data_IF_128633192854
#
_entry.id   IF_128633192854
#
_cell.length_a   1.000
_cell.length_b   1.000
_cell.length_c   1.000
_cell.angle_alpha   90.00
_cell.angle_beta   90.00
_cell.angle_gamma   90.00
#
_symmetry.space_group_name_H-M   'P 1'
#
loop_
_entity.id
_entity.type
_entity.pdbx_description
1 polymer ?
#
# COMPACT_ATOMS: atom_id res chain seq x y z
N UNK A 1 3.10 -2.90 27.06
CA UNK A 1 1.82 -2.32 28.00
C UNK A 1 2.40 -2.29 29.40
N UNK A 2 3.18 -3.25 30.52
CA UNK A 2 3.84 -2.63 31.69
C UNK A 2 4.43 -2.26 31.57
N UNK A 3 5.59 -1.14 30.75
CA UNK A 3 6.20 -0.33 30.51
C UNK A 3 5.85 1.29 30.70
N UNK A 4 4.31 1.14 29.70
CA UNK A 4 3.77 2.53 29.69
C UNK A 4 2.59 2.78 30.82
N UNK A 5 2.27 1.13 31.41
CA UNK A 5 1.68 1.77 32.62
C UNK A 5 2.33 1.83 33.93
N UNK A 6 3.67 1.65 34.04
CA UNK A 6 4.65 2.06 34.63
C UNK A 6 4.67 3.63 34.90
N UNK A 7 4.99 3.81 33.94
CA UNK A 7 5.81 5.01 33.50
C UNK A 7 4.85 6.32 33.02
N UNK A 8 3.98 6.20 32.66
CA UNK A 8 2.89 6.76 32.02
C UNK A 8 3.53 7.72 30.99
N UNK A 9 4.86 7.45 29.91
CA UNK A 9 5.13 8.00 29.20
C UNK A 9 5.22 7.28 28.23
N UNK A 10 5.55 7.97 26.83
CA UNK A 10 6.03 7.05 25.49
C UNK A 10 7.49 6.44 26.00
N UNK A 11 7.12 5.03 25.36
CA UNK A 11 8.55 3.95 25.52
C UNK A 11 9.14 3.83 24.46
N UNK A 12 10.71 4.24 24.95
CA UNK A 12 11.75 3.74 23.85
C UNK A 12 11.68 2.32 23.12
N UNK A 13 12.46 1.85 21.80
CA UNK A 13 12.33 0.31 21.56
C UNK A 13 13.68 -0.04 22.29
N UNK A 14 14.41 0.83 23.09
CA UNK A 14 16.12 0.14 23.80
C UNK A 14 15.70 0.17 25.09
N UNK A 15 14.21 0.95 25.73
CA UNK A 15 13.32 0.16 26.91
C UNK A 15 13.48 -1.30 27.02
N UNK A 16 12.44 -1.21 25.90
CA UNK A 16 11.46 -2.70 25.50
C UNK A 16 12.53 -3.73 25.16
N UNK A 17 13.87 -3.12 24.49
CA UNK A 17 14.87 -4.31 24.22
C UNK A 17 15.13 -4.44 25.68
N UNK A 18 15.89 -3.57 26.48
CA UNK A 18 16.57 -4.28 27.82
C UNK A 18 15.68 -4.84 28.27
N UNK A 19 14.38 -4.81 28.62
CA UNK A 19 13.59 -5.76 29.31
C UNK A 19 13.03 -6.58 29.05
N UNK A 20 13.77 -7.21 27.33
CA UNK A 20 13.10 -8.59 27.12
C UNK A 20 14.41 -9.25 26.54
N UNK A 21 15.15 -8.36 27.42
CA UNK A 21 16.89 -9.23 26.36
C UNK A 21 17.06 -9.78 25.04
N UNK A 22 16.56 -8.79 24.06
CA UNK A 22 16.34 -9.00 22.53
C UNK A 22 17.45 -7.63 22.40
N UNK A 23 17.56 -8.03 20.65
CA UNK A 23 18.20 -6.93 20.17
C UNK A 23 17.24 -5.73 19.79
N UNK A 24 17.75 -4.51 19.69
CA UNK A 24 16.91 -3.25 19.77
C UNK A 24 16.19 -3.16 18.48
N UNK A 25 17.32 -3.75 17.57
CA UNK A 25 16.17 -3.30 15.76
C UNK A 25 14.81 -4.67 15.61
N UNK A 26 15.03 -5.71 16.28
CA UNK A 26 14.23 -6.48 16.40
C UNK A 26 13.10 -5.86 16.95
N UNK A 27 13.45 -4.89 18.13
CA UNK A 27 11.83 -4.53 18.84
C UNK A 27 11.32 -3.47 17.57
N UNK A 28 12.60 -2.58 17.03
CA UNK A 28 11.95 -1.56 16.14
C UNK A 28 10.97 -2.51 14.66
N UNK A 29 11.38 -3.54 14.33
CA UNK A 29 11.15 -4.36 13.50
C UNK A 29 9.64 -4.45 13.92
N UNK A 30 9.55 -5.20 14.93
CA UNK A 30 8.34 -5.30 15.64
C UNK A 30 6.99 -4.42 15.65
N UNK A 31 7.94 -3.30 16.27
CA UNK A 31 6.94 -1.39 16.49
C UNK A 31 6.36 -1.37 14.77
N UNK A 32 7.01 -1.79 14.10
CA UNK A 32 6.21 -1.24 12.45
C UNK A 32 5.01 -2.09 12.50
N UNK A 33 5.18 -3.38 13.06
CA UNK A 33 3.93 -4.41 12.78
C UNK A 33 2.86 -3.67 13.56
N UNK A 34 2.95 -3.60 14.86
CA UNK A 34 2.52 -3.31 16.04
C UNK A 34 1.59 -2.07 15.61
N UNK A 35 1.89 -0.72 15.16
CA UNK A 35 1.69 0.13 14.89
C UNK A 35 0.69 -0.20 13.39
N UNK A 36 1.03 -1.20 12.48
CA UNK A 36 -0.11 -0.95 11.60
C UNK A 36 -1.27 -1.68 11.99
N UNK A 37 -0.89 -2.67 12.83
CA UNK A 37 -1.89 -3.34 13.48
C UNK A 37 -3.36 -2.47 14.49
N UNK A 38 -2.73 -1.56 15.10
CA UNK A 38 -3.35 -0.51 15.63
C UNK A 38 -3.09 -0.42 16.88
N UNK A 39 -2.23 -1.44 17.70
CA UNK A 39 -1.99 -1.87 18.79
C UNK A 39 -1.30 -0.53 19.32
N UNK A 40 -0.61 0.08 19.10
CA UNK A 40 0.35 1.04 19.14
C UNK A 40 0.34 2.71 18.29
N UNK A 41 0.92 3.45 18.72
CA UNK A 41 0.76 5.16 18.36
C UNK A 41 2.48 4.84 18.42
N UNK A 42 2.75 6.08 17.48
CA UNK A 42 4.22 6.35 17.86
C UNK A 42 4.18 8.05 17.83
N UNK A 43 5.15 8.10 18.77
CA UNK A 43 5.50 10.02 18.77
C UNK A 43 6.82 10.40 18.37
N UNK A 44 6.81 11.23 17.79
CA UNK A 44 8.66 11.60 17.29
C UNK A 44 8.85 12.74 18.07
N UNK A 45 10.11 13.02 17.92
CA UNK A 45 10.84 13.45 18.94
C UNK A 45 12.35 12.89 20.18
N UNK A 46 12.54 13.62 20.69
CA UNK A 46 13.54 13.23 21.87
C UNK A 46 13.01 12.71 23.05
N UNK A 47 11.66 13.26 23.35
CA UNK A 47 10.46 12.47 24.01
C UNK A 47 9.60 11.64 23.65
N UNK A 48 9.73 11.36 22.26
CA UNK A 48 9.02 10.39 21.67
C UNK A 48 9.12 9.17 21.60
N UNK A 49 8.47 8.20 21.18
CA UNK A 49 8.49 6.60 21.81
C UNK A 49 7.04 5.81 21.14
N UNK A 50 6.77 4.65 21.69
CA UNK A 50 5.59 4.13 21.37
C UNK A 50 4.43 4.08 22.62
N UNK A 51 3.18 4.11 22.19
CA UNK A 51 2.22 4.27 23.22
C UNK A 51 1.43 3.11 22.88
N UNK A 52 0.83 2.58 23.81
CA UNK A 52 -0.33 1.55 23.48
C UNK A 52 -1.62 1.70 23.33
N UNK A 53 -2.54 1.63 22.41
CA UNK A 53 -3.57 2.27 22.01
C UNK A 53 -5.24 1.57 23.21
N UNK A 54 -6.18 1.91 22.89
CA UNK A 54 -6.72 1.05 23.77
C UNK A 54 -7.07 -0.55 23.31
N UNK A 55 -6.74 -0.38 21.89
CA UNK A 55 -6.69 -2.42 21.38
C UNK A 55 -5.66 -2.88 22.34
N UNK A 56 -4.84 -2.30 22.04
CA UNK A 56 -3.50 -3.37 22.77
C UNK A 56 -3.63 -3.43 24.36
N UNK A 57 -4.76 -2.55 25.30
CA UNK A 57 -5.07 -2.59 26.53
C UNK A 57 -5.73 -4.43 26.82
N UNK A 58 -6.93 -3.64 25.67
CA UNK A 58 -8.00 -4.67 25.67
C UNK A 58 -7.40 -6.15 25.73
N UNK A 59 -6.23 -6.36 24.26
CA UNK A 59 -5.73 -7.12 23.94
C UNK A 59 -5.22 -8.00 25.13
N UNK A 60 -3.89 -7.30 26.15
CA UNK A 60 -3.45 -7.79 27.24
C UNK A 60 -4.31 -7.85 28.23
N UNK A 61 -5.68 -7.43 28.51
CA UNK A 61 -6.45 -7.98 29.76
C UNK A 61 -7.44 -9.23 29.34
N UNK A 62 -7.49 -9.40 28.22
CA UNK A 62 -8.21 -10.67 27.49
C UNK A 62 -7.42 -10.99 26.12
N UNK A 63 -6.39 -11.90 26.46
CA UNK A 63 -5.34 -12.32 25.17
C UNK A 63 -6.50 -13.30 24.20
N UNK A 64 -7.28 -12.88 23.55
CA UNK A 64 -7.14 -13.18 22.25
C UNK A 64 -6.42 -13.01 21.74
N UNK A 65 -5.72 -14.43 20.65
CA UNK A 65 -4.78 -14.12 19.83
C UNK A 65 -5.06 -12.93 18.71
N UNK A 66 -3.89 -12.16 18.32
CA UNK A 66 -3.75 -11.53 17.47
C UNK A 66 -3.49 -11.83 16.40
N UNK A 67 -5.21 -12.02 15.96
CA UNK A 67 -5.89 -12.49 14.79
C UNK A 67 -5.68 -11.56 13.93
N UNK A 68 -4.71 -11.53 12.71
CA UNK A 68 -5.23 -10.40 11.61
C UNK A 68 -6.64 -10.46 10.78
N UNK A 69 -7.23 -9.95 10.77
CA UNK A 69 -8.67 -9.88 10.61
C UNK A 69 -8.63 -10.51 9.48
N UNK A 70 -9.29 -11.71 9.39
CA UNK A 70 -9.61 -12.45 7.54
C UNK A 70 -8.76 -11.24 6.81
N UNK A 71 -7.52 -11.17 6.93
CA UNK A 71 -6.99 -10.34 5.98
C UNK A 71 -6.07 -11.24 4.66
N UNK A 72 -7.17 -11.70 3.86
CA UNK A 72 -6.52 -12.36 2.17
C UNK A 72 -5.19 -11.55 1.79
N UNK A 73 -4.51 -12.42 1.70
CA UNK A 73 -3.16 -12.29 1.54
C UNK A 73 -2.68 -13.23 0.02
N UNK A 74 -1.94 -13.15 -0.93
CA UNK A 74 -1.18 -13.84 -1.48
C UNK A 74 -0.09 -14.72 -1.16
N UNK A 75 0.36 -15.54 -0.90
CA UNK A 75 1.64 -15.76 -0.43
C UNK A 75 3.07 -16.39 -1.67
N UNK A 76 4.08 -15.97 -1.43
CA UNK A 76 5.18 -16.87 -2.84
C UNK A 76 5.96 -17.47 -1.73
N UNK A 77 6.37 -18.63 -2.46
CA UNK A 77 7.44 -19.73 -1.97
C UNK A 77 8.44 -19.45 -3.08
N UNK A 78 9.70 -19.45 -2.27
CA UNK A 78 11.11 -19.34 -2.59
C UNK A 78 10.96 -18.71 -4.25
N UNK A 79 10.27 -16.67 -4.06
CA UNK A 79 9.95 -16.05 -5.05
C UNK A 79 8.96 -16.13 -5.80
N UNK A 80 8.33 -17.72 -6.21
CA UNK A 80 7.29 -18.36 -6.98
C UNK A 80 6.25 -17.61 -6.50
N UNK A 81 5.32 -17.41 -7.12
CA UNK A 81 3.73 -17.19 -7.21
C UNK A 81 3.16 -18.33 -6.38
N UNK A 82 2.15 -18.67 -5.71
CA UNK A 82 1.51 -19.17 -5.41
C UNK A 82 0.15 -19.25 -5.65
N UNK A 83 -0.75 -20.61 -5.95
CA UNK A 83 -2.34 -20.31 -5.81
C UNK A 83 -2.69 -20.43 -4.17
N UNK A 84 -1.91 -20.32 -2.99
CA UNK A 84 -2.15 -20.42 -1.86
C UNK A 84 -2.44 -18.94 -1.63
N UNK A 85 -3.56 -18.77 -0.26
CA UNK A 85 -3.91 -17.70 0.07
C UNK A 85 -3.90 -17.66 1.37
N UNK A 86 -3.18 -16.89 2.46
CA UNK A 86 -3.59 -16.77 3.61
C UNK A 86 -4.66 -16.42 3.98
N UNK A 87 -5.52 -16.68 5.00
CA UNK A 87 -7.08 -16.35 5.94
C UNK A 87 -7.02 -15.53 7.13
N UNK A 88 -5.84 -15.94 7.78
CA UNK A 88 -5.30 -15.64 9.04
C UNK A 88 -3.79 -15.46 9.39
N UNK A 89 -3.54 -14.88 10.03
CA UNK A 89 -2.03 -14.34 10.43
C UNK A 89 -2.09 -14.26 11.64
N UNK A 90 -1.85 -15.22 13.31
CA UNK A 90 -1.54 -15.01 14.59
C UNK A 90 0.28 -15.30 14.87
N UNK A 91 0.18 -14.43 15.53
CA UNK A 91 1.44 -14.38 16.35
C UNK A 91 1.37 -15.14 17.42
N UNK A 92 2.23 -16.58 17.29
CA UNK A 92 2.15 -17.17 18.60
C UNK A 92 2.61 -17.10 19.93
N UNK A 93 3.27 -16.27 20.00
CA UNK A 93 3.85 -15.54 21.53
C UNK A 93 3.16 -14.58 21.54
N UNK A 94 2.03 -14.96 23.14
CA UNK A 94 1.20 -14.15 23.30
C UNK A 94 2.10 -12.93 24.56
N UNK A 95 2.91 -13.58 24.76
CA UNK A 95 3.83 -12.50 25.98
C UNK A 95 4.85 -11.89 25.27
N UNK A 96 5.71 -12.48 24.18
CA UNK A 96 6.32 -12.04 23.10
C UNK A 96 6.18 -11.67 21.60
N UNK A 97 5.65 -10.27 21.67
CA UNK A 97 5.81 -10.09 20.19
C UNK A 97 6.97 -10.38 19.47
N UNK A 98 7.60 -10.40 19.75
CA UNK A 98 9.02 -10.60 18.88
C UNK A 98 9.36 -12.07 18.97
N UNK A 99 9.09 -13.22 19.27
CA UNK A 99 8.56 -14.41 18.96
C UNK A 99 9.20 -14.89 17.77
N UNK A 100 8.61 -13.67 16.59
CA UNK A 100 9.13 -14.05 14.95
C UNK A 100 8.84 -15.36 14.91
N UNK A 101 7.44 -15.51 15.15
CA UNK A 101 7.11 -16.84 14.87
C UNK A 101 5.24 -16.77 14.29
N UNK A 102 4.61 -16.55 13.16
CA UNK A 102 3.50 -16.37 13.04
C UNK A 102 2.56 -17.81 12.58
N UNK A 103 1.69 -18.33 12.98
CA UNK A 103 0.84 -19.19 12.85
C UNK A 103 0.26 -18.37 11.29
N UNK A 104 0.61 -19.33 10.24
CA UNK A 104 -0.39 -19.12 9.05
C UNK A 104 -1.93 -20.02 8.48
N UNK A 105 -2.71 -19.42 8.56
CA UNK A 105 -3.66 -20.37 8.03
C UNK A 105 -4.44 -19.90 6.90
N UNK A 106 -4.23 -21.19 5.63
CA UNK A 106 -3.97 -21.05 4.23
C UNK A 106 -5.29 -21.58 3.76
N UNK A 107 -5.68 -21.09 2.19
CA UNK A 107 -6.67 -21.90 1.47
C UNK A 107 -5.90 -22.24 0.08
N UNK A 108 -6.11 -23.12 -0.31
CA UNK A 108 -4.90 -23.87 -1.65
C UNK A 108 -4.69 -25.07 -1.26
N UNK A 109 -3.51 -25.40 -2.76
CA UNK A 109 -2.57 -26.85 -2.21
C UNK A 109 -1.34 -26.72 -1.98
N UNK A 110 -1.11 -27.56 -0.55
CA UNK A 110 -0.02 -27.29 -0.08
C UNK A 110 0.85 -28.40 -0.14
N UNK A 111 0.57 -29.21 -1.13
CA UNK A 111 1.18 -30.51 -1.42
C UNK A 111 3.32 -30.15 -1.95
N UNK A 112 3.22 -28.81 -2.24
CA UNK A 112 4.52 -28.74 -3.05
C UNK A 112 5.17 -27.82 -1.84
N UNK A 113 4.70 -27.45 -1.12
CA UNK A 113 5.03 -26.58 0.37
C UNK A 113 5.75 -27.17 1.04
N UNK A 114 6.73 -26.84 1.70
CA UNK A 114 7.98 -27.83 2.52
C UNK A 114 8.68 -27.13 3.93
N UNK A 115 9.18 -27.58 4.94
CA UNK A 115 9.83 -26.79 6.02
C UNK A 115 11.06 -27.04 5.27
N UNK A 116 11.21 -25.05 5.79
CA UNK A 116 11.97 -25.09 4.99
C UNK A 116 12.86 -23.81 4.04
N UNK A 117 10.73 -23.87 3.49
CA UNK A 117 11.17 -23.18 2.14
C UNK A 117 10.86 -21.29 2.74
N UNK A 118 11.17 -20.28 1.90
CA UNK A 118 11.38 -19.24 2.22
C UNK A 118 9.78 -18.82 1.68
N UNK A 119 9.65 -18.23 2.55
CA UNK A 119 8.07 -17.33 2.23
C UNK A 119 7.87 -16.04 2.63
N UNK A 120 7.31 -15.46 1.53
CA UNK A 120 6.64 -13.71 1.62
C UNK A 120 5.15 -14.29 1.47
N UNK A 121 4.37 -13.49 2.34
CA UNK A 121 2.82 -13.21 2.75
C UNK A 121 2.82 -11.79 2.24
N UNK A 122 1.24 -11.75 1.82
CA UNK A 122 1.23 -10.21 1.64
C UNK A 122 1.87 -9.23 0.56
N UNK A 123 0.89 -7.67 0.26
CA UNK A 123 0.79 -7.19 1.07
C UNK A 123 -0.53 -7.76 1.71
N UNK A 124 -0.88 -8.21 2.92
CA UNK A 124 -2.54 -8.24 3.18
C UNK A 124 -3.11 -6.87 2.81
N UNK A 125 -4.60 -7.60 2.63
CA UNK A 125 -5.69 -6.06 2.07
C UNK A 125 -6.20 -5.17 3.01
N UNK A 126 -6.03 -5.39 4.24
CA UNK A 126 -6.61 -4.23 5.16
C UNK A 126 -5.28 -4.02 5.67
N UNK A 127 -4.33 -4.87 6.19
CA UNK A 127 -3.28 -3.86 7.03
C UNK A 127 -1.86 -3.91 6.52
N UNK A 128 -1.92 -3.90 4.88
CA UNK A 128 -0.61 -3.60 4.32
C UNK A 128 0.36 -4.26 4.79
N UNK A 129 0.18 -5.57 5.64
CA UNK A 129 1.88 -5.89 5.89
C UNK A 129 2.15 -7.33 5.20
N UNK A 130 3.14 -7.14 4.89
CA UNK A 130 4.24 -7.88 4.56
C UNK A 130 5.18 -8.22 5.23
N UNK A 131 5.00 -10.07 5.52
CA UNK A 131 6.34 -10.95 6.21
C UNK A 131 6.81 -11.73 5.92
N UNK A 132 7.84 -11.70 5.65
CA UNK A 132 8.86 -12.53 4.92
C UNK A 132 9.83 -13.41 5.98
N UNK A 133 9.71 -14.49 5.74
CA UNK A 133 10.01 -15.55 6.78
C UNK A 133 10.64 -17.35 6.07
N UNK A 134 10.89 -18.01 6.98
CA UNK A 134 11.26 -19.59 6.64
C UNK A 134 10.00 -20.71 7.07
N UNK A 135 9.56 -21.55 6.68
CA UNK A 135 8.13 -22.01 7.21
C UNK A 135 9.29 -23.32 7.95
N UNK A 136 8.78 -23.45 9.25
CA UNK A 136 9.50 -23.94 10.37
C UNK A 136 9.01 -25.38 10.77
N UNK A 137 7.18 -25.13 10.36
CA UNK A 137 6.15 -26.16 10.42
C UNK A 137 5.01 -25.76 9.37
N UNK A 138 4.54 -27.37 9.28
CA UNK A 138 3.45 -27.45 8.33
C UNK A 138 2.30 -28.86 8.96
N UNK A 139 1.44 -28.58 9.24
CA UNK A 139 0.11 -28.89 9.33
C UNK A 139 -1.05 -28.95 7.82
N UNK A 140 -1.08 -30.29 7.26
CA UNK A 140 -1.66 -30.25 6.07
C UNK A 140 -3.77 -30.25 6.40
N UNK A 141 -3.71 -31.63 7.80
CA UNK A 141 -5.19 -31.38 8.16
C UNK A 141 -5.86 -30.13 8.66
N UNK A 142 -4.81 -29.36 9.13
CA UNK A 142 -5.61 -27.79 9.30
C UNK A 142 -5.29 -26.67 8.72
N UNK A 143 -4.32 -27.22 7.21
CA UNK A 143 -4.01 -26.29 6.59
C UNK A 143 -3.60 -25.04 7.08
N UNK A 144 -2.46 -25.21 7.83
CA UNK A 144 -1.82 -24.44 8.76
C UNK A 144 -0.24 -24.58 8.73
N UNK A 145 0.66 -23.35 8.45
CA UNK A 145 2.15 -23.34 8.48
C UNK A 145 2.60 -22.64 9.78
N UNK A 146 3.32 -22.68 10.20
CA UNK A 146 4.31 -22.13 10.82
C UNK A 146 5.29 -21.04 10.23
N UNK A 147 5.48 -19.93 10.53
CA UNK A 147 6.73 -19.24 9.60
C UNK A 147 7.52 -18.42 11.20
N UNK A 148 8.85 -19.00 10.53
CA UNK A 148 9.66 -18.24 11.43
C UNK A 148 10.04 -16.69 10.29
N UNK A 149 9.49 -16.05 10.99
CA UNK A 149 9.79 -14.36 10.49
C UNK A 149 10.79 -13.98 10.78
N UNK A 150 11.24 -13.00 9.43
CA UNK A 150 12.80 -12.91 9.27
C UNK A 150 12.45 -10.98 9.19
N UNK A 151 11.53 -10.91 8.33
CA UNK A 151 11.06 -9.32 8.28
C UNK A 151 9.65 -9.20 8.44
N UNK A 152 9.27 -8.05 8.66
CA UNK A 152 7.82 -7.76 8.75
C UNK A 152 7.99 -6.27 8.41
N UNK A 153 6.74 -6.03 7.17
CA UNK A 153 7.53 -4.12 6.52
C UNK A 153 5.85 -3.87 6.70
N UNK A 154 5.75 -2.78 7.08
CA UNK A 154 3.94 -2.35 6.72
C UNK A 154 4.11 -1.37 5.99
N UNK A 155 3.21 -0.98 4.49
CA UNK A 155 3.17 -0.29 3.94
C UNK A 155 2.19 1.00 4.16
N UNK A 156 2.52 2.46 4.49
CA UNK A 156 2.08 2.77 4.93
C UNK A 156 0.42 3.40 3.81
N UNK A 157 -0.61 3.34 5.35
CA UNK A 157 -2.02 3.74 4.61
C UNK A 157 -2.26 5.36 4.62
N UNK A 158 -1.68 6.05 3.55
CA UNK A 158 -1.99 7.33 3.02
C UNK A 158 -2.73 7.54 1.93
N UNK A 159 -3.29 7.93 2.06
CA UNK A 159 -4.31 8.17 0.57
C UNK A 159 -3.67 8.69 -0.25
N UNK A 160 -4.26 8.69 -1.29
CA UNK A 160 -4.02 9.03 -2.62
C UNK A 160 -3.84 10.86 -2.57
N UNK A 161 -5.12 11.25 -2.42
CA UNK A 161 -5.62 12.75 -2.11
C UNK A 161 -4.76 13.39 -1.28
N UNK A 162 -4.02 13.01 -0.72
CA UNK A 162 -2.91 13.56 0.29
C UNK A 162 -1.61 13.67 -0.50
N UNK A 163 -1.34 12.73 -1.34
CA UNK A 163 -0.10 12.94 -2.25
C UNK A 163 -0.15 13.66 -3.21
N UNK A 164 -1.39 13.79 -3.97
CA UNK A 164 -1.55 14.32 -5.04
C UNK A 164 -1.27 15.62 -5.17
N UNK A 165 -1.15 15.84 -6.85
CA UNK A 165 -1.23 17.26 -7.15
C UNK A 165 -2.39 17.79 -7.70
N UNK A 166 -2.74 18.71 -6.96
CA UNK A 166 -4.24 19.18 -7.12
C UNK A 166 -4.57 20.28 -8.56
N UNK A 167 -5.71 20.53 -9.01
CA UNK A 167 -5.98 21.29 -10.31
C UNK A 167 -5.34 20.55 -11.58
N UNK A 168 -6.37 19.89 -11.70
CA UNK A 168 -5.92 18.93 -13.08
C UNK A 168 -6.55 20.07 -13.95
N UNK A 169 -5.29 20.66 -15.07
CA UNK A 169 -6.57 20.79 -16.62
C UNK A 169 -6.88 19.99 -17.04
N UNK A 170 -8.54 20.04 -17.42
CA UNK A 170 -9.09 19.26 -18.38
C UNK A 170 -9.12 19.80 -19.59
N UNK A 171 -9.63 18.72 -20.61
CA UNK A 171 -10.08 19.51 -21.91
C UNK A 171 -11.22 18.56 -22.37
N UNK A 172 -12.58 19.25 -22.75
CA UNK A 172 -13.74 19.15 -23.33
C UNK A 172 -12.96 17.44 -24.83
N UNK A 173 -14.24 16.97 -24.59
CA UNK A 173 -13.84 15.89 -25.63
C UNK A 173 -14.19 16.12 -26.91
N UNK A 174 -15.35 17.41 -27.28
CA UNK A 174 -15.52 18.12 -28.59
C UNK A 174 -14.68 19.35 -29.13
N UNK A 175 -13.83 19.34 -28.03
CA UNK A 175 -13.01 20.36 -28.36
C UNK A 175 -12.17 20.47 -29.31
N UNK A 176 -11.55 21.17 -30.00
CA UNK A 176 -10.83 20.97 -31.16
C UNK A 176 -9.43 21.01 -30.70
N UNK A 177 -8.68 19.82 -31.42
CA UNK A 177 -7.40 18.90 -31.40
C UNK A 177 -5.99 20.47 -31.06
N UNK A 178 -6.41 21.25 -31.65
CA UNK A 178 -5.77 23.03 -31.49
C UNK A 178 -5.69 23.34 -30.50
N UNK A 179 -6.58 23.39 -30.16
CA UNK A 179 -7.03 24.21 -28.33
C UNK A 179 -6.20 23.39 -27.33
N UNK A 180 -6.46 21.76 -27.20
CA UNK A 180 -5.26 21.09 -26.57
C UNK A 180 -3.56 21.03 -27.12
N UNK A 181 -3.26 21.44 -28.18
CA UNK A 181 -1.87 22.04 -28.65
C UNK A 181 -1.56 23.35 -28.26
N UNK A 182 -2.40 24.20 -27.62
CA UNK A 182 -2.54 25.26 -27.46
C UNK A 182 -2.56 25.20 -25.47
N UNK A 183 -3.26 24.52 -24.67
CA UNK A 183 -3.15 24.37 -23.88
C UNK A 183 -1.95 23.65 -23.18
N UNK A 184 -1.30 22.76 -23.99
CA UNK A 184 0.05 22.00 -24.13
C UNK A 184 1.24 22.90 -23.69
N UNK A 185 1.22 24.03 -24.85
CA UNK A 185 2.35 25.30 -24.68
C UNK A 185 2.40 25.82 -23.53
N UNK A 186 1.15 26.50 -23.33
CA UNK A 186 0.89 27.44 -22.09
C UNK A 186 0.87 27.30 -21.18
N UNK A 187 0.86 25.59 -20.87
CA UNK A 187 0.93 25.32 -18.74
C UNK A 187 2.27 24.25 -19.02
N UNK A 188 2.74 24.50 -20.42
CA UNK A 188 3.78 23.35 -20.22
C UNK A 188 3.63 21.85 -19.63
N UNK A 189 2.31 21.46 -20.17
CA UNK A 189 2.17 19.88 -20.35
C UNK A 189 1.90 19.07 -20.66
N UNK A 190 1.86 17.55 -20.46
CA UNK A 190 1.97 16.87 -22.26
C UNK A 190 0.85 16.07 -22.00
N UNK A 191 -0.17 16.09 -21.34
CA UNK A 191 -1.34 14.88 -21.40
C UNK A 191 -2.33 15.74 -20.31
N UNK A 192 -3.65 15.70 -21.26
CA UNK A 192 -5.18 16.34 -20.48
C UNK A 192 -6.26 15.45 -20.17
N UNK A 193 -6.64 15.03 -18.99
CA UNK A 193 -8.11 14.42 -19.19
C UNK A 193 -8.90 14.86 -20.11
N UNK A 194 -9.98 14.27 -20.54
CA UNK A 194 -10.90 14.15 -21.48
C UNK A 194 -12.13 14.23 -20.99
N UNK A 195 -13.12 15.39 -20.76
CA UNK A 195 -14.32 15.39 -19.88
C UNK A 195 -15.49 15.50 -20.98
N UNK A 196 -16.52 14.96 -20.15
CA UNK A 196 -17.88 15.37 -21.40
C UNK A 196 -18.65 16.25 -20.58
N UNK A 197 -19.74 16.56 -20.94
CA UNK A 197 -20.77 17.55 -21.13
C UNK A 197 -21.21 17.63 -19.13
N UNK A 198 -21.34 16.49 -18.18
CA UNK A 198 -21.15 16.45 -16.76
C UNK A 198 -20.00 16.47 -16.18
N UNK A 199 -18.60 16.81 -16.71
CA UNK A 199 -17.66 17.26 -15.89
C UNK A 199 -16.74 15.57 -15.67
N UNK A 200 -17.50 14.69 -16.64
CA UNK A 200 -16.77 13.14 -16.11
C UNK A 200 -15.60 12.78 -17.15
N UNK A 201 -14.80 12.30 -16.53
CA UNK A 201 -13.51 12.10 -17.43
C UNK A 201 -13.79 10.79 -18.36
N UNK A 202 -13.52 10.99 -19.54
CA UNK A 202 -14.06 10.05 -20.93
C UNK A 202 -12.86 9.29 -21.67
N UNK A 203 -11.73 10.28 -21.20
CA UNK A 203 -10.12 9.50 -21.84
C UNK A 203 -9.24 10.34 -21.23
N UNK A 204 -7.85 10.68 -21.97
CA UNK A 204 -6.72 10.97 -21.98
C UNK A 204 -6.54 11.44 -23.66
N UNK A 205 -5.63 13.17 -23.58
CA UNK A 205 -5.17 13.06 -24.61
C UNK A 205 -3.89 13.43 -24.38
N UNK A 206 -2.59 13.21 -25.47
CA UNK A 206 -1.15 13.76 -24.96
C UNK A 206 -0.93 14.39 -26.37
N UNK A 207 0.24 15.34 -26.03
CA UNK A 207 0.89 15.93 -27.12
C UNK A 207 1.30 15.01 -28.19
N UNK A 208 1.53 14.10 -27.81
CA UNK A 208 1.92 13.15 -28.49
C UNK A 208 0.47 12.45 -30.15
N UNK A 209 -0.63 12.34 -29.22
CA UNK A 209 -1.64 12.13 -30.37
C UNK A 209 -1.73 13.55 -31.47
N UNK A 210 -1.27 14.75 -30.28
CA UNK A 210 -2.11 16.17 -30.71
C UNK A 210 -1.07 16.01 -32.39
N UNK A 211 0.32 15.76 -32.07
CA UNK A 211 1.66 15.95 -32.97
C UNK A 211 1.22 15.01 -34.07
N UNK A 212 0.67 13.52 -33.81
CA UNK A 212 0.24 12.89 -34.97
C UNK A 212 -0.79 13.67 -36.43
N UNK A 213 -2.00 14.04 -34.97
CA UNK A 213 -3.26 15.26 -35.63
C UNK A 213 -2.70 15.70 -36.55
N UNK A 214 -1.55 16.80 -36.34
CA UNK A 214 -0.83 17.76 -36.77
C UNK A 214 -0.06 17.12 -38.08
N UNK A 215 0.48 16.08 -38.17
CA UNK A 215 1.47 15.01 -39.35
C UNK A 215 -0.08 14.67 -40.38
N UNK A 216 -1.46 14.38 -39.74
CA UNK A 216 -2.32 14.04 -40.82
C UNK A 216 -3.08 15.15 -41.59
N UNK A 217 -2.23 16.74 -40.79
CA UNK A 217 -2.70 17.49 -41.35
C UNK A 217 -5.04 18.15 -40.74
N UNK A 218 -4.63 17.22 -39.38
CA UNK A 218 -6.69 17.43 -38.79
C UNK A 218 -6.80 18.32 -37.74
N UNK A 219 -5.83 19.34 -37.25
CA UNK A 219 -5.82 19.89 -35.86
C UNK A 219 -7.38 20.86 -35.94
N UNK A 220 -8.22 20.39 -36.88
CA UNK A 220 -9.59 20.73 -36.53
C UNK A 220 -10.30 19.80 -35.83
N UNK A 221 -10.05 18.43 -35.95
CA UNK A 221 -10.76 17.11 -35.43
C UNK A 221 -10.84 17.06 -34.13
N UNK A 222 -11.78 16.62 -33.78
CA UNK A 222 -12.70 16.90 -32.05
C UNK A 222 -11.35 15.34 -31.55
N UNK A 223 -11.55 15.85 -30.21
CA UNK A 223 -9.76 15.43 -28.69
C UNK A 223 -10.78 14.07 -28.72
N UNK A 224 -11.79 13.55 -28.64
CA UNK A 224 -12.87 12.26 -28.79
C UNK A 224 -12.37 11.42 -29.72
N UNK A 225 -11.80 11.62 -31.17
CA UNK A 225 -11.26 11.05 -32.15
C UNK A 225 -10.04 10.37 -31.76
N UNK A 226 -8.84 11.38 -31.33
CA UNK A 226 -7.54 10.80 -30.72
C UNK A 226 -7.48 10.55 -29.52
N UNK A 227 -8.33 10.50 -28.70
CA UNK A 227 -7.88 10.26 -27.07
C UNK A 227 -7.66 8.99 -26.94
N UNK A 228 -7.34 8.64 -25.66
CA UNK A 228 -7.28 7.32 -25.31
C UNK A 228 -8.73 7.28 -24.48
N UNK A 229 -9.27 6.08 -24.32
CA UNK A 229 -10.17 5.65 -23.46
C UNK A 229 -10.43 4.88 -22.43
N UNK A 230 -9.02 3.85 -22.69
CA UNK A 230 -8.69 3.46 -21.53
C UNK A 230 -7.60 4.01 -20.93
N UNK A 231 -7.54 4.55 -19.80
CA UNK A 231 -6.71 5.53 -18.98
C UNK A 231 -7.12 4.99 -17.77
N UNK A 232 -5.74 4.80 -16.91
CA UNK A 232 -5.82 3.69 -15.31
C UNK A 232 -6.18 5.08 -14.43
N UNK A 233 -7.45 5.22 -13.74
CA UNK A 233 -7.95 6.12 -13.01
C UNK A 233 -7.52 5.46 -11.58
N UNK A 234 -7.59 6.60 -10.65
CA UNK A 234 -7.71 5.88 -8.51
C UNK A 234 -8.51 6.85 -8.19
N UNK A 235 -9.30 6.10 -7.26
CA UNK A 235 -10.15 7.46 -6.25
C UNK A 235 -9.49 7.57 -5.61
N UNK A 236 -9.84 8.83 -4.90
CA UNK A 236 -8.63 9.60 -4.05
C UNK A 236 -8.97 9.26 -2.59
N UNK A 237 -10.12 8.02 -2.71
CA UNK A 237 -9.52 7.75 -0.90
C UNK A 237 -9.57 6.24 -1.26
N UNK A 238 -8.09 5.58 -2.21
CA UNK A 238 -7.64 4.73 -2.40
C UNK A 238 -6.43 4.84 -1.54
N UNK A 239 -5.30 3.94 -1.14
CA UNK A 239 -4.12 3.95 -0.70
C UNK A 239 -3.24 4.36 -1.48
N UNK A 240 -1.73 3.90 -0.94
CA UNK A 240 -0.30 4.58 -1.80
C UNK A 240 -0.50 3.40 -2.54
N UNK A 241 -0.38 2.05 -1.79
CA UNK A 241 -0.03 0.93 -2.06
C UNK A 241 -1.16 0.57 -3.40
N UNK A 242 -2.66 0.77 -3.40
CA UNK A 242 -3.28 0.54 -4.94
C UNK A 242 -2.98 1.43 -5.56
N UNK A 243 -2.44 2.97 -5.29
CA UNK A 243 -1.79 3.65 -6.74
C UNK A 243 -0.16 2.70 -7.10
N UNK A 244 0.37 2.18 -6.40
CA UNK A 244 1.61 1.25 -6.58
C UNK A 244 1.35 -0.05 -7.32
N UNK A 245 0.35 -0.34 -6.89
CA UNK A 245 0.00 -1.44 -7.87
C UNK A 245 -0.52 -1.22 -9.00
N UNK A 246 -1.44 -0.41 -9.52
CA UNK A 246 -2.04 0.31 -10.82
C UNK A 246 -1.21 0.51 -11.42
N UNK A 247 -0.18 1.73 -10.85
CA UNK A 247 1.14 1.71 -11.86
C UNK A 247 1.73 0.83 -12.63
N UNK A 248 2.22 -0.57 -11.65
CA UNK A 248 3.03 -1.34 -12.00
C UNK A 248 2.01 -2.28 -12.91
N UNK A 249 1.27 -2.61 -12.30
CA UNK A 249 0.17 -3.57 -13.62
C UNK A 249 -0.20 -2.90 -14.70
N UNK A 250 -0.14 -1.48 -14.86
CA UNK A 250 -0.45 -0.98 -16.25
C UNK A 250 1.45 0.02 -16.85
N UNK A 251 1.99 -0.78 -16.10
CA UNK A 251 3.43 -0.32 -16.58
C UNK A 251 3.84 1.26 -17.15
N UNK A 252 2.75 2.23 -15.69
CA UNK A 252 2.60 3.77 -15.94
C UNK A 252 3.25 4.29 -14.73
N UNK A 253 3.75 5.55 -14.82
CA UNK A 253 4.41 6.76 -14.18
C UNK A 253 3.20 7.50 -13.34
N UNK A 254 2.20 7.60 -13.65
CA UNK A 254 0.78 8.67 -13.23
C UNK A 254 -0.10 8.02 -13.16
N UNK A 255 -1.48 7.98 -12.45
CA UNK A 255 -2.47 8.13 -12.34
C UNK A 255 -3.27 9.73 -12.24
N UNK A 256 -4.20 9.35 -12.82
CA UNK A 256 -5.66 10.14 -12.89
C UNK A 256 -6.25 9.76 -11.76
N UNK A 257 -6.05 10.79 -10.63
CA UNK A 257 -6.81 10.69 -9.38
C UNK A 257 -8.51 11.10 -9.55
N UNK A 258 -9.41 10.53 -9.20
CA UNK A 258 -10.96 10.96 -9.43
C UNK A 258 -11.61 10.60 -8.19
N UNK A 259 -12.87 11.38 -7.93
CA UNK A 259 -13.66 10.81 -7.21
C UNK A 259 -15.25 11.22 -8.50
N UNK A 260 -16.12 10.65 -7.97
CA UNK A 260 -17.35 9.97 -8.47
C UNK A 260 -17.08 10.72 -9.90
N UNK A 261 -16.22 10.07 -10.48
CA UNK A 261 -16.04 9.99 -12.39
C UNK A 261 -15.25 11.51 -12.86
N UNK A 262 -15.12 12.30 -11.75
CA UNK A 262 -14.81 13.94 -11.92
C UNK A 262 -12.94 13.74 -11.59
N UNK A 263 -12.19 14.44 -12.67
CA UNK A 263 -10.90 14.39 -12.39
C UNK A 263 -10.44 15.73 -11.31
N UNK A 264 -9.58 14.89 -10.37
CA UNK A 264 -9.47 15.69 -9.36
C UNK A 264 -7.66 16.10 -9.41
N UNK A 265 -7.07 15.43 -9.37
CA UNK A 265 -5.35 15.57 -9.11
C UNK A 265 -4.90 14.36 -10.28
N UNK A 266 -3.54 14.49 -9.85
CA UNK A 266 -2.72 13.44 -10.77
C UNK A 266 -1.54 13.07 -9.35
N UNK A 267 -1.04 11.40 -9.37
CA UNK A 267 -0.40 11.42 -8.57
C UNK A 267 0.49 10.27 -9.04
N UNK A 268 2.08 10.42 -9.34
CA UNK A 268 3.12 10.24 -10.16
C UNK A 268 3.53 8.93 -9.08
N UNK A 269 4.61 8.47 -10.18
CA UNK A 269 6.12 8.00 -9.15
C UNK A 269 7.00 8.68 -8.40
N UNK A 270 7.22 9.65 -9.04
CA UNK A 270 8.11 10.87 -8.08
C UNK A 270 7.35 11.00 -7.19
N UNK A 271 5.94 11.48 -6.77
CA UNK A 271 5.60 11.87 -5.69
C UNK A 271 5.13 10.63 -4.51
N UNK A 272 4.93 9.56 -5.00
CA UNK A 272 5.28 8.80 -4.16
C UNK A 272 6.83 7.73 -3.86
N UNK A 273 7.52 8.35 -4.19
CA UNK A 273 8.74 8.05 -4.18
C UNK A 273 9.42 9.16 -3.28
N UNK A 274 9.31 10.72 -3.33
CA UNK A 274 9.39 11.42 -2.16
C UNK A 274 8.67 11.00 -0.97
N UNK A 275 7.50 10.80 -0.89
CA UNK A 275 6.74 10.37 0.40
C UNK A 275 7.71 9.04 0.98
N UNK A 276 7.72 8.07 0.18
CA UNK A 276 8.37 6.96 1.11
C UNK A 276 9.82 7.54 1.53
N UNK A 277 10.78 8.12 0.49
CA UNK A 277 11.94 8.84 1.03
C UNK A 277 11.66 9.66 2.56
N UNK A 278 10.38 10.25 2.59
CA UNK A 278 10.49 11.61 3.71
C UNK A 278 10.04 9.98 4.87
N UNK A 279 9.87 9.10 4.96
CA UNK A 279 9.52 8.43 5.76
C UNK A 279 10.89 7.46 6.99
N UNK A 280 11.35 8.91 7.61
CA UNK A 280 12.24 8.18 8.83
C UNK A 280 12.16 7.30 9.53
#
# INVERSE_FOLDING_TARGET
VELYMATKRPIKSKDIADKLGINEGTVRNSMVALRAMGYIESKTGPYGGYIPTQKALEYVKMPTNAVFALDIAPITINKLPTNLYVTGIELLDVINPFSNRALVRVIGDLRNVRVGDNVRIGPTANSRVIIEGVITEKNEGLRELVVSINKLVAIPKVKVEELMSKNVVTIRQDAPLREAAKVFAERKIRALPVIDDEGRMVGLITSSEVARAFHEGNLDAKVRDYMRRDVPMIDKDSDLYDAMRLMIANRIGRLIVASNGKPLGIITRTDVLNYLASLD
#
